data_IF_506199223384
#
_entry.id   IF_506199223384
#
_cell.length_a   1.000
_cell.length_b   1.000
_cell.length_c   1.000
_cell.angle_alpha   90.00
_cell.angle_beta   90.00
_cell.angle_gamma   90.00
#
_symmetry.space_group_name_H-M   'P 1'
#
loop_
_entity.id
_entity.type
_entity.pdbx_description
1 polymer ?
#
# COMPACT_ATOMS: atom_id res chain seq x y z
N UNK A 1 9.37 -11.37 -15.11
CA UNK A 1 9.61 -11.13 -13.62
C UNK A 1 10.75 -9.93 -14.33
N UNK A 2 11.82 -10.16 -15.19
CA UNK A 2 12.60 -9.08 -15.63
C UNK A 2 12.00 -7.67 -15.90
N UNK A 3 11.33 -7.49 -16.89
CA UNK A 3 10.50 -6.29 -16.49
C UNK A 3 10.04 -5.93 -15.29
N UNK A 4 9.49 -6.52 -14.39
CA UNK A 4 9.04 -6.12 -13.26
C UNK A 4 10.50 -5.78 -12.32
N UNK A 5 11.20 -6.37 -12.39
CA UNK A 5 12.43 -5.68 -11.55
C UNK A 5 13.52 -4.29 -12.58
N UNK A 6 13.53 -4.28 -13.53
CA UNK A 6 13.70 -3.32 -14.30
C UNK A 6 12.83 -1.95 -14.23
N UNK A 7 11.60 -2.24 -14.63
CA UNK A 7 10.71 -0.94 -13.94
C UNK A 7 10.87 -0.73 -12.65
N UNK A 8 10.81 -1.60 -11.54
CA UNK A 8 10.89 -1.42 -10.23
C UNK A 8 12.04 -0.40 -9.73
N UNK A 9 13.50 -0.68 -10.19
CA UNK A 9 15.00 -0.01 -10.55
C UNK A 9 14.41 1.20 -11.12
N UNK A 10 13.79 1.14 -12.11
CA UNK A 10 13.81 2.90 -12.94
C UNK A 10 12.74 3.60 -11.77
N UNK A 11 11.46 3.07 -11.70
CA UNK A 11 10.70 3.73 -10.81
C UNK A 11 11.77 4.00 -9.29
N UNK A 12 12.13 3.47 -8.95
CA UNK A 12 12.90 3.58 -7.38
C UNK A 12 14.11 4.74 -7.76
N UNK A 13 15.47 4.68 -8.47
CA UNK A 13 16.40 5.30 -8.77
C UNK A 13 15.57 6.68 -9.48
N UNK A 14 15.39 6.85 -10.84
CA UNK A 14 14.90 7.87 -11.67
C UNK A 14 13.66 8.49 -11.13
N UNK A 15 12.57 7.74 -10.92
CA UNK A 15 11.35 8.46 -11.04
C UNK A 15 11.30 8.71 -9.66
N UNK A 16 11.50 7.93 -8.54
CA UNK A 16 11.57 8.66 -7.30
C UNK A 16 12.19 9.01 -6.72
N UNK A 17 13.63 8.62 -6.43
CA UNK A 17 14.91 9.67 -5.80
C UNK A 17 15.64 10.47 -6.65
N UNK A 18 15.49 10.46 -8.04
CA UNK A 18 16.21 11.95 -9.01
C UNK A 18 15.37 12.72 -9.10
N UNK A 19 13.59 12.34 -9.45
CA UNK A 19 12.86 13.37 -9.97
C UNK A 19 12.02 13.94 -9.25
N UNK A 20 11.52 13.16 -8.26
CA UNK A 20 10.45 13.21 -7.12
C UNK A 20 10.70 13.81 -5.75
N UNK A 21 11.77 12.33 -4.76
CA UNK A 21 12.18 12.41 -3.50
C UNK A 21 12.27 14.04 -3.25
N UNK A 22 12.77 14.93 -4.17
CA UNK A 22 13.54 16.21 -2.98
C UNK A 22 12.06 17.28 -3.75
N UNK A 23 12.02 17.37 -4.56
CA UNK A 23 10.69 17.91 -5.39
C UNK A 23 9.58 18.08 -5.60
N UNK A 24 8.73 17.22 -4.77
CA UNK A 24 7.35 17.50 -4.50
C UNK A 24 7.32 16.63 -3.13
N UNK A 25 5.62 16.74 -2.51
CA UNK A 25 5.19 16.28 -1.37
C UNK A 25 4.70 14.80 -1.41
N UNK A 26 4.15 14.64 -3.01
CA UNK A 26 3.53 13.43 -3.52
C UNK A 26 4.70 12.13 -3.97
N UNK A 27 6.01 12.38 -3.35
CA UNK A 27 6.72 11.95 -4.06
C UNK A 27 6.80 9.95 -3.73
N UNK A 28 6.27 10.06 -2.47
CA UNK A 28 5.29 8.63 -2.15
C UNK A 28 4.61 7.95 -3.30
N UNK A 29 3.80 8.61 -3.76
CA UNK A 29 2.99 8.19 -5.06
C UNK A 29 3.71 7.66 -6.16
N UNK A 30 4.78 8.18 -6.47
CA UNK A 30 5.49 7.55 -7.36
C UNK A 30 6.46 6.58 -6.66
N UNK A 31 7.19 6.84 -5.62
CA UNK A 31 7.62 5.84 -5.04
C UNK A 31 6.93 4.12 -4.74
N UNK A 32 5.66 4.88 -4.81
CA UNK A 32 4.65 3.66 -4.65
C UNK A 32 4.58 2.57 -5.82
N UNK A 33 5.24 2.71 -6.46
CA UNK A 33 4.95 1.93 -8.21
C UNK A 33 6.21 1.48 -7.65
N UNK A 34 7.55 1.89 -7.57
CA UNK A 34 8.64 1.00 -7.23
C UNK A 34 8.37 -0.07 -6.18
N UNK A 35 7.77 0.16 -5.01
CA UNK A 35 7.66 -0.55 -4.17
C UNK A 35 6.17 -1.74 -4.33
N UNK A 36 5.59 -1.68 -5.55
CA UNK A 36 4.10 -2.39 -5.69
C UNK A 36 5.44 -3.65 -7.22
N UNK A 37 6.36 -3.25 -7.38
CA UNK A 37 6.84 -4.39 -8.35
C UNK A 37 6.78 -5.73 -7.99
N UNK A 38 8.05 -6.08 -6.85
CA UNK A 38 7.72 -7.04 -6.23
C UNK A 38 6.90 -8.42 -6.08
N UNK A 39 5.37 -7.64 -5.76
CA UNK A 39 3.89 -7.94 -5.86
C UNK A 39 3.96 -8.64 -6.93
N UNK A 40 3.97 -7.34 -8.46
CA UNK A 40 3.81 -8.06 -9.54
C UNK A 40 4.75 -9.26 -10.18
N UNK A 41 6.35 -8.96 -9.87
CA UNK A 41 6.93 -9.82 -10.06
C UNK A 41 6.94 -11.27 -9.84
N UNK A 42 6.56 -11.10 -7.93
CA UNK A 42 6.01 -12.90 -7.78
C UNK A 42 4.94 -13.37 -8.34
N UNK A 43 3.89 -12.69 -8.75
CA UNK A 43 3.24 -13.12 -9.53
C UNK A 43 2.92 -13.80 -10.87
N UNK A 44 3.88 -12.71 -11.39
CA UNK A 44 4.32 -13.41 -13.08
C UNK A 44 5.76 -14.25 -12.61
N UNK A 45 6.47 -14.79 -12.14
CA UNK A 45 6.73 -15.69 -11.38
C UNK A 45 6.25 -17.20 -11.60
N UNK A 46 5.01 -17.11 -10.50
CA UNK A 46 4.13 -17.92 -10.33
C UNK A 46 3.40 -18.51 -11.41
N UNK A 47 2.70 -16.97 -12.03
CA UNK A 47 1.84 -17.69 -13.51
C UNK A 47 2.39 -18.00 -14.76
N UNK A 48 3.56 -17.35 -14.79
CA UNK A 48 4.31 -17.41 -16.26
C UNK A 48 4.16 -16.18 -16.80
N UNK A 49 3.68 -15.49 -16.58
CA UNK A 49 2.57 -13.98 -16.80
C UNK A 49 2.30 -12.97 -15.97
N UNK A 50 2.41 -11.48 -16.76
CA UNK A 50 1.80 -10.84 -15.76
C UNK A 50 0.00 -10.45 -16.30
N UNK A 51 -0.69 -10.70 -15.17
CA UNK A 51 -2.17 -11.39 -15.49
C UNK A 51 -2.69 -9.91 -14.56
N UNK A 52 -4.27 -9.95 -14.88
CA UNK A 52 -4.82 -8.67 -13.95
C UNK A 52 -5.10 -9.20 -12.73
N UNK A 53 -4.92 -10.19 -11.93
CA UNK A 53 -4.85 -10.80 -10.70
C UNK A 53 -3.44 -9.69 -10.16
N UNK A 54 -2.26 -10.37 -10.63
CA UNK A 54 -0.92 -9.71 -10.63
C UNK A 54 -0.99 -8.43 -10.36
N UNK A 55 -1.71 -7.98 -11.35
CA UNK A 55 -1.80 -6.18 -11.25
C UNK A 55 -2.73 -5.56 -10.18
N UNK A 56 -3.80 -6.24 -9.59
CA UNK A 56 -4.22 -5.97 -8.59
C UNK A 56 -3.78 -6.01 -7.15
N UNK A 57 -2.83 -7.04 -7.13
CA UNK A 57 -1.95 -7.27 -5.65
C UNK A 57 -0.65 -6.40 -5.69
N UNK A 58 -0.19 -5.67 -6.73
CA UNK A 58 0.71 -4.70 -6.64
C UNK A 58 -0.32 -3.56 -6.53
N UNK A 59 -1.40 -3.32 -7.02
CA UNK A 59 -2.16 -2.28 -6.80
C UNK A 59 -2.71 -2.08 -5.36
N UNK A 60 -2.10 -3.50 -4.70
CA UNK A 60 -3.05 -3.23 -3.23
C UNK A 60 -1.77 -2.89 -2.71
N UNK A 61 -0.47 -2.80 -3.01
CA UNK A 61 0.72 -2.88 -2.13
C UNK A 61 0.95 -1.33 -1.82
N UNK A 62 0.90 -0.98 -3.89
CA UNK A 62 1.01 0.56 -4.27
C UNK A 62 0.05 1.37 -3.05
N UNK A 63 -1.66 1.13 -3.32
CA UNK A 63 -2.47 1.93 -2.53
C UNK A 63 -2.08 1.90 -0.75
N UNK A 64 -1.87 0.79 -0.41
CA UNK A 64 -1.04 0.57 1.31
C UNK A 64 0.30 1.69 1.86
N UNK A 65 0.89 2.39 0.47
CA UNK A 65 2.31 3.10 0.86
C UNK A 65 1.76 4.39 1.49
N UNK A 66 1.28 4.70 0.92
CA UNK A 66 1.05 6.70 1.73
C UNK A 66 0.17 5.94 3.29
N UNK A 67 -0.81 5.48 3.12
CA UNK A 67 -0.79 5.31 4.88
C UNK A 67 0.36 4.67 5.99
N UNK A 68 0.98 4.09 5.39
CA UNK A 68 2.48 3.69 6.20
C UNK A 68 3.86 4.56 5.92
N UNK A 69 3.73 5.27 4.42
CA UNK A 69 5.41 5.93 4.67
C UNK A 69 4.55 7.92 5.34
N UNK A 70 3.59 8.00 4.83
CA UNK A 70 3.29 9.77 5.29
C UNK A 70 2.95 9.60 7.01
N UNK A 71 2.56 8.70 7.81
CA UNK A 71 2.17 8.45 8.81
C UNK A 71 3.54 8.53 9.55
N UNK A 72 4.21 7.50 9.39
CA UNK A 72 5.65 7.49 9.51
C UNK A 72 6.37 8.95 9.13
N UNK A 73 6.40 9.22 8.55
CA UNK A 73 7.23 10.62 7.86
C UNK A 73 6.66 11.71 9.00
N UNK A 74 5.43 11.86 8.93
CA UNK A 74 4.80 12.63 10.35
C UNK A 74 5.09 12.11 11.81
N UNK A 75 5.01 11.24 12.25
CA UNK A 75 6.43 10.77 13.23
C UNK A 75 7.50 11.04 13.46
N UNK A 76 8.10 11.15 12.13
CA UNK A 76 9.47 11.56 11.90
C UNK A 76 10.13 12.72 11.39
N UNK A 77 8.48 13.79 11.92
CA UNK A 77 8.52 15.04 10.97
C UNK A 77 10.57 15.78 10.78
N UNK A 78 10.92 15.67 12.24
CA UNK A 78 12.68 16.54 12.16
C UNK A 78 13.20 15.87 11.12
N UNK A 79 13.29 14.51 11.02
CA UNK A 79 14.37 13.81 10.74
C UNK A 79 14.21 14.19 8.99
N UNK A 80 12.72 14.07 8.54
CA UNK A 80 12.42 14.69 7.24
C UNK A 80 12.59 15.94 6.82
N UNK A 81 12.30 16.82 7.68
CA UNK A 81 12.85 18.51 7.52
C UNK A 81 14.38 18.96 7.60
N UNK A 82 14.65 18.01 8.49
CA UNK A 82 16.55 17.92 8.13
C UNK A 82 16.90 17.62 7.21
N UNK A 83 16.45 16.59 6.30
CA UNK A 83 16.49 15.88 5.13
C UNK A 83 16.01 16.93 4.08
N UNK A 84 15.64 17.57 4.32
CA UNK A 84 14.71 18.54 3.22
C UNK A 84 13.67 17.80 2.03
N UNK A 85 13.10 16.80 2.87
CA UNK A 85 12.63 16.13 2.06
C UNK A 85 11.33 16.11 1.88
N UNK A 86 10.60 16.91 1.33
CA UNK A 86 9.06 17.18 1.51
C UNK A 86 8.26 15.57 1.47
N UNK A 87 7.21 15.96 2.50
CA UNK A 87 6.48 14.67 2.04
C UNK A 87 4.79 15.36 2.29
N UNK A 88 3.90 14.77 2.06
CA UNK A 88 2.40 15.07 2.00
C UNK A 88 2.01 15.45 3.73
N UNK A 89 2.35 14.71 4.57
CA UNK A 89 1.93 14.98 5.81
C UNK A 89 2.61 15.94 6.62
N UNK A 90 3.80 16.70 5.89
CA UNK A 90 4.55 17.60 6.29
C UNK A 90 4.21 19.27 5.67
N UNK A 91 3.74 18.78 4.53
CA UNK A 91 3.60 20.01 3.24
C UNK A 91 2.24 20.31 3.18
N UNK A 92 1.35 19.32 3.10
CA UNK A 92 -0.18 19.84 2.81
C UNK A 92 -0.79 19.94 4.47
N UNK A 93 -2.44 20.73 4.19
CA UNK A 93 -3.05 20.70 5.58
C UNK A 93 -3.29 19.19 5.79
N UNK A 94 -3.52 18.72 7.02
CA UNK A 94 -3.96 17.64 7.77
C UNK A 94 -4.91 17.04 7.20
N UNK A 95 -6.19 17.78 6.62
CA UNK A 95 -7.03 17.54 5.82
C UNK A 95 -6.68 16.75 4.79
N UNK A 96 -6.28 17.47 3.84
CA UNK A 96 -5.82 17.51 2.87
C UNK A 96 -5.23 15.65 2.37
N UNK A 97 -4.01 15.78 3.20
CA UNK A 97 -3.32 13.99 3.52
C UNK A 97 -3.92 12.92 3.64
N UNK A 98 -4.92 13.80 4.96
CA UNK A 98 -5.79 12.24 5.19
C UNK A 98 -6.74 11.90 4.31
N UNK A 99 -7.30 13.00 3.59
CA UNK A 99 -8.09 12.95 2.89
C UNK A 99 -7.60 11.96 1.21
N UNK A 100 -6.25 12.16 0.78
CA UNK A 100 -5.95 12.02 -0.01
C UNK A 100 -5.08 9.97 0.79
N UNK A 101 -4.85 9.44 1.79
CA UNK A 101 -4.70 8.43 2.31
C UNK A 101 -6.06 7.83 2.66
N UNK A 102 -7.11 8.66 2.49
CA UNK A 102 -8.71 7.15 2.90
C UNK A 102 -8.86 6.79 1.17
N UNK A 103 -8.54 7.93 0.41
CA UNK A 103 -8.96 7.80 -1.44
C UNK A 103 -7.81 6.82 -1.58
N UNK A 104 -6.64 6.13 -0.77
CA UNK A 104 -5.72 5.29 -1.64
C UNK A 104 -6.08 4.01 -0.65
N UNK A 105 -6.64 4.08 0.69
CA UNK A 105 -7.34 2.85 1.47
C UNK A 105 -8.36 2.00 0.48
N UNK A 106 -9.69 2.94 -0.04
CA UNK A 106 -10.41 2.91 -0.29
C UNK A 106 -10.16 2.09 -2.25
N UNK A 107 -9.21 2.95 -2.73
CA UNK A 107 -8.39 1.97 -3.93
C UNK A 107 -7.88 0.49 -3.68
N UNK A 108 -7.28 0.54 -2.09
CA UNK A 108 -6.69 -0.95 -1.85
C UNK A 108 -8.24 -1.71 -1.81
N UNK A 109 -8.91 -1.14 -0.88
CA UNK A 109 -9.98 -1.84 -0.56
C UNK A 109 -10.64 -2.88 -1.87
N UNK A 110 -11.21 -1.60 -3.06
CA UNK A 110 -11.97 -2.42 -3.94
C UNK A 110 -10.58 -3.23 -5.20
N UNK A 111 -9.15 -2.55 -4.73
CA UNK A 111 -8.04 -4.35 -5.77
C UNK A 111 -7.96 -5.60 -4.83
N UNK A 112 -8.67 -5.53 -3.29
CA UNK A 112 -8.26 -6.73 -2.59
C UNK A 112 -9.45 -7.67 -3.10
N UNK A 113 -11.06 -6.59 -3.45
CA UNK A 113 -12.25 -7.25 -3.82
C UNK A 113 -12.34 -7.67 -5.36
N UNK A 114 -11.78 -6.74 -5.92
CA UNK A 114 -11.80 -7.45 -7.92
C UNK A 114 -10.45 -8.43 -7.74
N UNK A 115 -9.26 -8.27 -6.80
CA UNK A 115 -9.03 -10.08 -7.51
C UNK A 115 -9.41 -10.95 -6.50
N UNK A 116 -10.17 -10.94 -5.65
CA UNK A 116 -11.19 -12.14 -5.22
C UNK A 116 -12.24 -12.49 -6.34
N UNK A 117 -13.00 -11.51 -6.94
CA UNK A 117 -13.88 -11.68 -7.62
C UNK A 117 -13.13 -12.35 -9.24
N UNK A 118 -11.94 -11.84 -9.45
CA UNK A 118 -11.46 -12.43 -10.63
C UNK A 118 -10.37 -13.86 -10.75
N UNK A 119 -10.33 -14.02 -9.67
CA UNK A 119 -9.81 -15.32 -9.08
C UNK A 119 -10.47 -16.36 -8.41
N UNK A 120 -11.80 -15.48 -8.12
CA UNK A 120 -12.96 -16.80 -7.68
C UNK A 120 -11.80 -17.48 -5.81
N UNK A 121 -11.26 -16.72 -5.78
CA UNK A 121 -10.21 -16.80 -4.44
C UNK A 121 -9.70 -15.68 -3.53
N UNK A 122 -9.62 -15.92 -2.33
CA UNK A 122 -9.10 -14.50 -1.49
C UNK A 122 -10.17 -14.14 -0.71
N UNK A 123 -11.87 -14.33 -0.75
CA UNK A 123 -12.52 -13.59 -0.30
C UNK A 123 -12.37 -13.26 1.10
N UNK A 124 -11.60 -14.44 2.37
CA UNK A 124 -11.68 -14.33 3.51
C UNK A 124 -10.32 -13.16 3.76
N UNK A 125 -9.50 -13.07 2.77
CA UNK A 125 -8.58 -11.91 2.90
C UNK A 125 -9.10 -10.78 2.37
N UNK A 126 -10.14 -10.49 1.80
CA UNK A 126 -10.97 -8.77 1.40
C UNK A 126 -11.79 -9.08 2.23
N UNK A 127 -11.97 -9.96 3.36
CA UNK A 127 -13.22 -9.70 3.95
C UNK A 127 -12.51 -8.84 5.41
N UNK A 128 -10.87 -9.56 5.66
CA UNK A 128 -10.61 -9.09 6.53
C UNK A 128 -10.11 -7.96 6.54
N UNK A 129 -9.00 -7.58 5.10
CA UNK A 129 -8.63 -6.57 4.97
C UNK A 129 -9.54 -5.20 5.12
N UNK A 130 -11.04 -5.51 4.19
CA UNK A 130 -11.90 -4.55 4.97
C UNK A 130 -12.26 -3.89 5.99
N UNK A 131 -11.79 -5.03 6.84
CA UNK A 131 -12.37 -4.47 8.39
C UNK A 131 -11.15 -3.74 9.16
N UNK A 132 -9.82 -4.38 8.56
CA UNK A 132 -8.67 -3.14 9.06
C UNK A 132 -8.75 -2.35 8.00
N UNK A 133 -8.98 -2.14 6.99
CA UNK A 133 -8.92 -0.75 6.26
C UNK A 133 -10.12 0.08 6.73
N UNK A 134 -11.33 -0.52 6.81
CA UNK A 134 -12.15 0.62 7.93
C UNK A 134 -11.82 1.13 8.83
N UNK A 135 -11.23 0.07 9.87
CA UNK A 135 -10.72 0.77 11.31
C UNK A 135 -9.31 1.74 11.11
N UNK A 136 -8.43 1.46 10.17
CA UNK A 136 -7.44 2.68 9.22
C UNK A 136 -8.18 4.03 8.71
N UNK A 137 -9.37 4.22 8.41
CA UNK A 137 -10.20 5.06 7.46
C UNK A 137 -10.49 5.73 8.92
N UNK A 138 -11.21 5.21 9.62
CA UNK A 138 -11.99 5.87 10.93
C UNK A 138 -10.40 6.43 11.83
N UNK A 139 -9.53 5.88 12.29
CA UNK A 139 -8.23 6.32 12.65
C UNK A 139 -7.81 7.81 12.25
N UNK A 140 -7.48 7.66 10.36
CA UNK A 140 -6.99 8.50 9.92
C UNK A 140 -7.67 9.66 10.04
N UNK A 141 -9.34 9.55 9.74
CA UNK A 141 -10.48 10.61 10.08
C UNK A 141 -10.40 11.34 11.68
N UNK A 142 -10.23 10.56 12.56
CA UNK A 142 -9.83 11.08 13.69
C UNK A 142 -8.81 11.98 14.09
N UNK A 143 -7.85 11.41 13.48
CA UNK A 143 -6.89 12.23 12.90
C UNK A 143 -6.30 13.35 12.70
N UNK A 144 -7.57 13.92 12.15
CA UNK A 144 -7.88 15.29 11.22
C UNK A 144 -8.41 16.28 12.67
N UNK A 145 -8.77 15.54 13.73
CA UNK A 145 -9.31 16.26 14.97
C UNK A 145 -8.47 16.46 15.96
N UNK A 146 -7.46 15.76 15.77
CA UNK A 146 -6.54 15.92 17.43
C UNK A 146 -4.95 15.18 16.60
N UNK A 147 -4.53 15.90 15.63
CA UNK A 147 -2.96 15.15 14.71
C UNK A 147 -1.77 15.26 15.98
N UNK A 148 -1.48 14.31 16.28
CA UNK A 148 -0.60 13.79 17.06
C UNK A 148 0.58 13.20 16.88
N UNK A 149 1.89 13.11 17.06
CA UNK A 149 3.34 12.12 16.55
C UNK A 149 2.86 10.74 17.14
N UNK A 150 2.19 10.88 18.15
CA UNK A 150 2.09 9.56 18.90
C UNK A 150 0.48 8.71 18.42
N UNK A 151 -0.18 9.23 17.87
CA UNK A 151 -0.75 9.00 17.12
C UNK A 151 -0.72 7.83 15.59
N UNK A 152 0.18 9.23 14.96
CA UNK A 152 0.99 9.32 13.27
C UNK A 152 1.47 7.73 14.16
N UNK A 153 2.32 7.41 14.99
CA UNK A 153 3.18 6.27 15.29
C UNK A 153 1.96 5.16 14.94
N UNK A 154 0.62 5.07 15.79
CA UNK A 154 -0.45 4.16 16.33
C UNK A 154 -0.63 3.60 14.64
N UNK A 155 -1.20 4.98 14.07
CA UNK A 155 -1.57 4.71 12.46
C UNK A 155 -0.70 4.01 11.52
N UNK A 156 0.52 4.17 11.68
CA UNK A 156 2.29 3.71 10.94
C UNK A 156 1.87 2.00 11.68
N UNK A 157 1.96 1.88 12.63
CA UNK A 157 1.67 0.67 13.58
C UNK A 157 0.52 -0.10 13.06
N UNK A 158 -0.31 0.12 12.50
CA UNK A 158 -1.53 -0.57 12.18
C UNK A 158 -1.69 -1.02 10.75
N UNK A 159 -1.39 0.11 10.13
CA UNK A 159 -0.96 -0.15 8.57
C UNK A 159 -0.32 -1.49 8.18
N UNK A 160 0.82 -2.05 8.94
CA UNK A 160 1.42 -3.09 8.61
C UNK A 160 0.72 -4.59 8.73
N UNK A 161 -0.02 -5.05 9.64
CA UNK A 161 -0.97 -6.48 9.83
C UNK A 161 -2.00 -6.22 8.69
N UNK A 162 -2.60 -4.78 7.99
CA UNK A 162 -3.21 -4.75 6.73
C UNK A 162 -2.84 -5.00 5.53
N UNK A 163 -1.35 -4.91 5.73
CA UNK A 163 -0.71 -5.46 4.12
C UNK A 163 -0.48 -7.21 4.66
N UNK A 164 0.08 -7.61 5.47
CA UNK A 164 0.39 -9.02 5.57
C UNK A 164 -0.72 -9.73 5.46
N UNK A 165 -2.18 -9.18 6.19
CA UNK A 165 -3.43 -9.80 6.01
C UNK A 165 -3.70 -10.52 4.67
N UNK A 166 -3.14 -9.37 3.55
CA UNK A 166 -3.24 -9.93 2.05
C UNK A 166 -2.55 -11.25 1.47
N UNK A 167 -1.18 -11.11 2.03
CA UNK A 167 -0.03 -11.90 1.38
C UNK A 167 -0.10 -12.94 2.37
N UNK A 168 -0.37 -13.38 3.44
CA UNK A 168 -0.49 -14.50 4.36
C UNK A 168 -1.79 -15.46 3.53
N UNK A 169 -3.36 -14.42 3.83
CA UNK A 169 -4.33 -15.22 3.28
C UNK A 169 -4.69 -15.90 2.17
N UNK A 170 -4.29 -14.82 1.71
CA UNK A 170 -4.45 -15.06 0.09
C UNK A 170 -4.38 -16.53 -0.64
N UNK A 171 -2.66 -16.67 -0.19
CA UNK A 171 -2.15 -18.28 -0.28
C UNK A 171 -2.53 -19.14 0.51
N UNK A 172 -2.83 -18.76 2.09
CA UNK A 172 -3.24 -20.30 2.59
C UNK A 172 -5.08 -20.55 1.98
N UNK A 173 -5.61 -19.63 1.33
CA UNK A 173 -7.02 -19.52 0.95
C UNK A 173 -6.79 -20.53 -0.63
N UNK A 174 -5.69 -19.96 -1.52
CA UNK A 174 -5.95 -21.05 -2.80
C UNK A 174 -4.78 -22.47 -2.15
N UNK A 175 -3.83 -22.90 -1.02
CA UNK A 175 -3.85 -24.16 -0.94
C UNK A 175 -4.89 -24.60 -0.17
N UNK A 176 -5.86 -24.12 0.74
CA UNK A 176 -6.90 -24.85 1.27
C UNK A 176 -7.74 -24.99 0.08
N UNK A 177 -8.21 -24.50 -1.05
CA UNK A 177 -8.61 -24.96 -1.90
C UNK A 177 -8.26 -26.01 -2.36
N UNK A 178 -6.91 -26.14 -2.93
CA UNK A 178 -6.12 -26.99 -3.50
C UNK A 178 -6.48 -28.23 -2.94
N UNK A 179 -6.04 -28.73 -1.82
CA UNK A 179 -6.26 -29.50 -0.62
C UNK A 179 -7.56 -30.09 -0.17
N UNK A 180 -8.77 -29.69 -0.21
CA UNK A 180 -10.15 -29.95 0.66
C UNK A 180 -10.93 -29.97 -1.04
N UNK A 181 -10.88 -29.19 -2.37
CA UNK A 181 -11.18 -29.60 -3.23
C UNK A 181 -10.71 -29.76 -4.68
N UNK A 182 -10.09 -31.22 -4.10
CA UNK A 182 -9.18 -32.14 -5.21
C UNK A 182 -9.62 -31.69 -7.28
N UNK A 183 -11.21 -31.43 -7.01
CA UNK A 183 -12.03 -31.62 -8.55
C UNK A 183 -12.79 -30.68 -8.62
#
# INVERSE_FOLDING_TARGET
VLFTVLAGLYFDIIGYTELTKRFTALNIVVGSIAGSMPALGGWAAGAGAITLPGVLLALVVYAWQPLHVWFLAYFLEEDYRRANVPMASLNYDVRVFSALTIVHLAVMALAVWMFAFTTSKGYMAALLSTVFISLASVRVAYFVRSPSRAEALRIFKFATPTLAIVFVLVPLEVLASELLLPW
#
